data_IF_397509993994
#
_entry.id   IF_397509993994
#
_cell.length_a   1.000
_cell.length_b   1.000
_cell.length_c   1.000
_cell.angle_alpha   90.00
_cell.angle_beta   90.00
_cell.angle_gamma   90.00
#
_symmetry.space_group_name_H-M   'P 1'
#
loop_
_entity.id
_entity.type
_entity.pdbx_description
1 polymer ?
#
# COMPACT_ATOMS: atom_id res chain seq x y z
N UNK A 1 -4.05 16.30 5.04
CA UNK A 1 -4.39 15.14 3.96
C UNK A 1 -3.27 14.51 3.12
N UNK A 2 -3.38 13.65 2.84
CA UNK A 2 -2.24 12.75 1.80
C UNK A 2 -2.92 12.34 0.72
N UNK A 3 -2.06 11.91 0.07
CA UNK A 3 -1.80 11.46 -1.01
C UNK A 3 -1.70 9.61 -1.27
N UNK A 4 -2.42 8.73 -1.64
CA UNK A 4 -1.88 7.21 -1.22
C UNK A 4 -2.59 6.20 -2.38
N UNK A 5 -1.17 5.52 -2.57
CA UNK A 5 -1.84 4.76 -3.70
C UNK A 5 -1.57 3.27 -3.23
N UNK A 6 -2.37 2.84 -3.87
CA UNK A 6 -3.14 1.35 -3.42
C UNK A 6 -2.49 0.13 -4.84
N UNK A 7 -1.93 -0.40 -4.42
CA UNK A 7 -1.82 -1.51 -5.79
C UNK A 7 -2.20 -3.05 -5.33
N UNK A 8 -3.46 -3.44 -5.47
CA UNK A 8 -4.20 -4.68 -4.93
C UNK A 8 -4.55 -5.69 -6.12
N UNK A 9 -4.58 -6.71 -6.36
CA UNK A 9 -5.59 -7.51 -7.30
C UNK A 9 -6.90 -7.49 -7.21
N UNK A 10 -7.51 -7.65 -5.93
CA UNK A 10 -9.24 -7.82 -5.96
C UNK A 10 -10.00 -6.46 -6.04
N UNK A 11 -10.54 -6.12 -7.09
CA UNK A 11 -11.29 -4.68 -7.26
C UNK A 11 -12.14 -4.45 -6.49
N UNK A 12 -12.65 -5.31 -5.68
CA UNK A 12 -13.72 -4.79 -4.62
C UNK A 12 -12.93 -4.02 -3.51
N UNK A 13 -11.76 -4.99 -3.02
CA UNK A 13 -11.18 -4.18 -2.21
C UNK A 13 -10.77 -2.88 -2.34
N UNK A 14 -10.03 -2.67 -3.60
CA UNK A 14 -9.41 -1.33 -3.90
C UNK A 14 -10.67 -0.34 -3.67
N UNK A 15 -12.01 -0.55 -4.37
CA UNK A 15 -13.03 0.98 -4.55
C UNK A 15 -13.43 0.71 -2.64
N UNK A 16 -13.38 -0.32 -1.87
CA UNK A 16 -13.63 -0.05 -0.60
C UNK A 16 -12.54 1.17 0.47
N UNK A 17 -11.27 0.38 0.16
CA UNK A 17 -10.02 1.36 0.85
C UNK A 17 -10.26 2.94 0.00
N UNK A 18 -10.02 2.73 -1.11
CA UNK A 18 -10.21 4.31 -1.59
C UNK A 18 -11.07 5.44 -1.13
N UNK A 19 -12.49 4.56 -1.36
CA UNK A 19 -13.67 5.52 -0.51
C UNK A 19 -13.27 5.69 0.95
N UNK A 20 -12.79 4.86 1.87
CA UNK A 20 -12.49 5.11 3.28
C UNK A 20 -11.51 6.01 3.08
N UNK A 21 -10.85 6.02 2.55
CA UNK A 21 -9.42 7.17 2.46
C UNK A 21 -10.12 8.68 2.09
N UNK A 22 -10.77 8.66 0.93
CA UNK A 22 -11.61 9.56 0.64
C UNK A 22 -12.28 10.32 1.90
N UNK A 23 -12.86 9.45 2.19
CA UNK A 23 -13.97 9.67 3.33
C UNK A 23 -13.46 10.58 4.33
N UNK A 24 -12.21 10.13 4.70
CA UNK A 24 -11.21 10.32 5.87
C UNK A 24 -10.27 11.67 5.31
N UNK A 25 -10.67 12.29 4.08
CA UNK A 25 -10.28 13.33 3.27
C UNK A 25 -8.71 13.70 2.76
N UNK A 26 -8.61 12.47 2.69
CA UNK A 26 -7.18 11.56 1.62
C UNK A 26 -7.36 11.29 0.37
N UNK A 27 -6.49 12.06 -0.71
CA UNK A 27 -6.25 11.56 -2.19
C UNK A 27 -6.16 10.08 -1.94
N UNK A 28 -6.70 9.30 -2.67
CA UNK A 28 -6.47 7.73 -2.99
C UNK A 28 -6.77 7.31 -4.60
N UNK A 29 -5.78 6.60 -5.35
CA UNK A 29 -6.13 6.13 -6.26
C UNK A 29 -5.27 4.70 -6.33
N UNK A 30 -5.91 3.46 -7.04
CA UNK A 30 -5.89 2.41 -6.90
C UNK A 30 -5.44 1.60 -8.43
N UNK A 31 -4.77 0.53 -8.55
CA UNK A 31 -4.51 -0.43 -9.64
C UNK A 31 -4.48 -1.52 -9.27
N UNK A 32 -4.45 -2.55 -10.15
CA UNK A 32 -4.73 -3.79 -9.88
C UNK A 32 -3.02 -4.36 -10.03
N UNK A 33 -1.76 -3.53 -11.35
CA UNK A 33 -1.03 -3.55 -11.92
C UNK A 33 0.63 -2.72 -11.47
N UNK A 34 1.56 -3.82 -11.33
CA UNK A 34 2.91 -3.37 -11.22
C UNK A 34 3.01 -2.38 -12.09
N UNK A 35 2.95 -2.35 -13.55
CA UNK A 35 2.95 -1.70 -14.55
C UNK A 35 2.14 -0.33 -14.52
N UNK A 36 0.91 -0.37 -14.00
CA UNK A 36 0.26 1.23 -13.76
C UNK A 36 0.60 1.84 -12.78
N UNK A 37 0.75 1.04 -11.64
CA UNK A 37 1.22 1.66 -10.38
C UNK A 37 2.80 2.66 -10.60
N UNK A 38 3.53 1.76 -11.38
CA UNK A 38 5.15 2.14 -11.23
C UNK A 38 5.39 3.34 -12.46
N UNK A 39 4.00 3.81 -13.28
CA UNK A 39 3.67 4.81 -14.33
C UNK A 39 3.68 5.82 -13.33
N UNK A 40 2.71 5.76 -12.31
CA UNK A 40 1.89 6.77 -11.37
C UNK A 40 3.54 7.20 -10.52
N UNK A 41 4.05 6.19 -10.17
CA UNK A 41 5.28 6.63 -9.20
C UNK A 41 6.80 7.83 -10.10
N UNK A 42 6.37 7.27 -11.48
CA UNK A 42 7.54 8.06 -11.87
C UNK A 42 7.27 9.62 -12.17
N UNK A 43 5.80 9.94 -12.32
CA UNK A 43 5.45 11.04 -12.33
C UNK A 43 5.01 11.14 -11.22
N UNK A 44 4.26 11.04 -9.85
CA UNK A 44 4.31 11.78 -9.01
C UNK A 44 4.15 10.86 -7.82
N UNK A 45 5.19 11.16 -6.77
CA UNK A 45 5.26 10.12 -6.02
C UNK A 45 4.31 10.00 -4.72
N UNK A 46 3.72 9.09 -4.15
CA UNK A 46 2.48 9.72 -3.29
C UNK A 46 3.41 9.45 -1.67
N UNK A 47 2.87 9.88 -0.60
CA UNK A 47 2.87 10.36 0.62
C UNK A 47 3.29 8.25 0.97
N UNK A 48 2.22 7.59 0.26
CA UNK A 48 2.35 6.66 0.95
C UNK A 48 1.43 5.66 -0.27
N UNK A 49 2.32 4.23 -0.15
CA UNK A 49 2.00 3.07 -1.05
C UNK A 49 1.84 2.24 -0.09
N UNK A 50 0.71 1.37 -0.29
CA UNK A 50 -0.08 0.18 0.09
C UNK A 50 0.11 -0.82 -0.88
N UNK A 51 0.68 -1.58 -0.85
CA UNK A 51 0.65 -2.98 -2.02
C UNK A 51 0.71 -4.12 -1.29
N UNK A 52 0.24 -5.28 -2.15
CA UNK A 52 0.09 -6.35 -2.46
C UNK A 52 1.74 -6.54 -2.43
N UNK A 53 1.95 -8.05 -2.04
CA UNK A 53 3.29 -8.87 -2.14
C UNK A 53 3.59 -9.06 -3.15
N UNK A 54 2.56 -10.46 -3.59
CA UNK A 54 2.59 -10.76 -5.00
C UNK A 54 1.39 -10.13 -5.93
N UNK A 55 1.65 -9.44 -7.28
CA UNK A 55 1.26 -8.63 -8.21
C UNK A 55 0.75 -9.91 -9.44
N UNK A 56 -0.15 -9.36 -10.30
CA UNK A 56 -0.31 -10.24 -11.51
C UNK A 56 0.77 -10.08 -12.35
N UNK A 57 1.54 -8.92 -12.66
CA UNK A 57 2.59 -8.27 -13.43
C UNK A 57 3.96 -8.79 -13.29
N UNK A 58 4.06 -8.61 -11.54
CA UNK A 58 5.44 -8.48 -10.96
C UNK A 58 5.35 -8.47 -9.37
N UNK A 59 6.39 -7.91 -8.79
CA UNK A 59 6.59 -7.71 -7.28
C UNK A 59 6.13 -6.44 -6.77
N UNK A 60 5.26 -6.82 -5.68
CA UNK A 60 4.66 -5.51 -4.87
C UNK A 60 5.82 -4.99 -3.99
N UNK A 61 6.89 -5.95 -3.67
CA UNK A 61 7.89 -5.58 -2.62
C UNK A 61 9.36 -4.82 -3.72
N UNK A 62 9.45 -4.84 -4.76
CA UNK A 62 10.00 -4.10 -5.41
C UNK A 62 9.42 -2.81 -5.87
N UNK A 63 8.56 -2.65 -6.32
CA UNK A 63 7.81 -2.09 -6.11
C UNK A 63 7.55 -0.65 -5.23
N UNK A 64 7.50 -1.24 -3.98
CA UNK A 64 8.01 -0.40 -3.01
C UNK A 64 9.31 0.37 -2.50
N UNK A 65 10.20 -0.86 -2.82
CA UNK A 65 11.89 -0.38 -2.47
C UNK A 65 11.92 0.76 -3.53
N UNK A 66 11.25 0.89 -5.18
CA UNK A 66 11.29 1.90 -5.83
C UNK A 66 10.68 3.17 -4.85
N UNK A 67 9.26 2.96 -4.38
CA UNK A 67 8.34 4.12 -3.62
C UNK A 67 9.49 4.54 -2.67
N UNK A 68 9.90 3.44 -1.84
CA UNK A 68 10.67 4.08 -0.84
C UNK A 68 11.95 4.86 -0.81
N UNK A 69 12.56 4.65 -1.86
CA UNK A 69 13.81 5.65 -2.42
C UNK A 69 13.68 6.57 -2.93
N UNK A 70 12.09 6.86 -3.45
CA UNK A 70 11.57 8.24 -3.85
C UNK A 70 11.01 8.83 -2.65
N UNK A 71 10.63 8.75 -1.56
CA UNK A 71 10.60 9.25 -0.51
C UNK A 71 9.07 8.64 0.40
N UNK A 72 8.53 7.85 -0.48
CA UNK A 72 7.03 7.13 -0.20
C UNK A 72 7.58 6.48 1.34
N UNK A 73 6.40 6.50 1.92
CA UNK A 73 6.01 5.26 3.18
C UNK A 73 5.42 4.04 2.65
N UNK A 74 5.71 3.09 3.39
CA UNK A 74 5.31 2.20 2.80
C UNK A 74 4.28 0.94 3.55
N UNK A 75 3.40 0.43 2.97
CA UNK A 75 2.52 -0.33 3.83
C UNK A 75 1.99 -1.79 2.49
N UNK A 76 3.02 -2.78 3.32
CA UNK A 76 2.68 -4.38 3.23
C UNK A 76 1.75 -4.53 2.80
N UNK A 77 0.77 -5.31 2.00
CA UNK A 77 -0.92 -5.89 2.37
C UNK A 77 -0.39 -7.21 2.08
N UNK A 78 -0.55 -8.60 2.65
CA UNK A 78 0.00 -9.43 2.67
C UNK A 78 -0.95 -11.01 3.62
N UNK A 79 -1.18 -11.74 2.72
CA UNK A 79 -1.65 -13.16 3.61
C UNK A 79 -1.27 -14.15 3.90
N UNK A 80 0.03 -14.13 3.37
CA UNK A 80 1.24 -14.92 3.93
C UNK A 80 1.81 -14.61 5.09
N UNK A 81 1.81 -15.96 5.99
CA UNK A 81 2.74 -16.13 6.86
C UNK A 81 4.40 -16.12 6.70
N UNK A 82 4.84 -16.62 5.94
CA UNK A 82 6.49 -16.85 5.70
C UNK A 82 6.64 -14.92 5.42
N UNK A 83 5.54 -14.54 4.97
CA UNK A 83 6.20 -12.82 4.55
C UNK A 83 5.99 -11.83 5.61
N UNK A 84 4.58 -12.51 6.67
CA UNK A 84 4.82 -11.52 7.48
C UNK A 84 6.01 -12.04 8.79
N UNK A 85 6.41 -13.14 8.84
CA UNK A 85 7.74 -13.60 9.42
C UNK A 85 8.79 -12.84 9.05
N UNK A 86 8.98 -12.84 8.13
CA UNK A 86 10.17 -11.84 7.06
C UNK A 86 10.28 -10.41 7.73
N UNK A 87 8.94 -9.93 7.56
CA UNK A 87 8.67 -7.79 7.67
C UNK A 87 8.75 -8.20 9.29
N UNK A 88 8.04 -8.77 10.28
CA UNK A 88 8.79 -8.68 11.25
C UNK A 88 9.93 -8.70 11.93
N UNK A 89 11.14 -9.52 11.23
CA UNK A 89 12.54 -9.52 11.40
C UNK A 89 13.19 -7.92 10.63
N UNK A 90 11.88 -7.87 9.75
CA UNK A 90 13.27 -6.62 9.24
C UNK A 90 12.49 -5.47 9.55
N UNK A 91 11.22 -5.12 10.31
CA UNK A 91 10.44 -4.28 10.81
C UNK A 91 10.15 -3.17 9.78
N UNK A 92 9.58 -4.20 8.54
CA UNK A 92 8.54 -3.40 7.97
C UNK A 92 7.38 -3.57 8.03
N UNK A 93 6.64 -2.37 7.61
CA UNK A 93 5.44 -2.02 7.96
C UNK A 93 4.33 -3.17 7.12
N UNK A 94 3.58 -3.89 7.49
CA UNK A 94 2.50 -4.93 6.95
C UNK A 94 0.88 -4.30 7.57
N UNK A 95 0.12 -5.21 6.31
CA UNK A 95 -0.89 -5.66 7.43
C UNK A 95 -1.74 -6.70 6.80
N UNK A 96 -2.12 -7.46 7.69
CA UNK A 96 -2.02 -8.65 7.81
C UNK A 96 -3.55 -9.63 6.95
N UNK A 97 -3.45 -9.78 5.32
CA UNK A 97 -4.86 -10.43 5.37
C UNK A 97 -5.43 -11.12 5.89
N UNK A 98 -6.84 -11.76 5.79
CA UNK A 98 -7.59 -10.49 5.89
C UNK A 98 -7.73 -9.65 7.28
N UNK A 99 -8.25 -8.11 6.58
CA UNK A 99 -7.95 -7.10 7.53
C UNK A 99 -9.73 -6.55 7.15
N UNK A 100 -10.18 -5.37 8.25
CA UNK A 100 -11.36 -5.20 8.26
C UNK A 100 -10.62 -3.57 7.58
N UNK A 101 -11.61 -3.35 7.02
CA UNK A 101 -10.89 -1.42 6.44
C UNK A 101 -10.73 -0.62 7.24
N UNK A 102 -11.70 -0.44 8.40
CA UNK A 102 -11.09 0.68 9.75
C UNK A 102 -9.93 0.00 10.04
N UNK A 103 -9.12 -0.81 10.04
CA UNK A 103 -8.22 -1.53 10.45
C UNK A 103 -6.74 -0.94 9.42
N UNK A 104 -7.06 -0.91 8.13
CA UNK A 104 -6.49 -0.19 6.80
C UNK A 104 -6.27 0.91 7.13
N UNK A 105 -7.59 1.52 7.67
CA UNK A 105 -7.22 3.13 7.53
C UNK A 105 -6.74 3.72 8.83
N UNK A 106 -6.93 3.01 10.00
CA UNK A 106 -5.97 3.36 10.86
C UNK A 106 -4.22 3.56 11.43
N UNK A 107 -4.16 1.79 10.43
CA UNK A 107 -2.49 1.84 9.88
C UNK A 107 -2.19 2.84 8.75
N UNK A 108 -2.49 3.44 8.18
CA UNK A 108 -2.44 4.54 7.22
C UNK A 108 -2.14 5.47 7.95
N UNK A 109 -2.66 6.13 8.94
CA UNK A 109 -2.95 7.05 10.00
C UNK A 109 -2.07 7.04 10.57
N UNK A 110 -1.53 6.09 11.24
CA UNK A 110 -0.49 5.98 11.83
C UNK A 110 1.06 5.90 11.23
N UNK A 111 1.20 5.51 10.20
CA UNK A 111 2.41 5.63 9.49
C UNK A 111 2.42 6.85 9.25
N UNK A 112 1.37 7.31 8.37
CA UNK A 112 1.31 9.15 8.35
C UNK A 112 1.60 9.89 9.01
N UNK A 113 1.74 9.86 10.56
CA UNK A 113 2.05 10.44 11.54
C UNK A 113 3.34 10.13 12.07
N UNK A 114 3.92 8.82 11.51
CA UNK A 114 4.89 8.93 12.40
C UNK A 114 6.40 9.25 11.53
N UNK A 115 7.81 9.63 12.14
CA UNK A 115 8.77 10.17 11.24
C UNK A 115 9.35 9.29 10.41
#
# INVERSE_FOLDING_TARGET
>A
MARILIVDTQSELRHQLVRLLEQAGHSATAFATVSEAAGVLREDVPDLLATNVVLIDGSGIRLAKQAEAAGAKILMLTGSPDRIVEFDGSGQRYLSKPFAPEAFLQRVQEILSSD
#
